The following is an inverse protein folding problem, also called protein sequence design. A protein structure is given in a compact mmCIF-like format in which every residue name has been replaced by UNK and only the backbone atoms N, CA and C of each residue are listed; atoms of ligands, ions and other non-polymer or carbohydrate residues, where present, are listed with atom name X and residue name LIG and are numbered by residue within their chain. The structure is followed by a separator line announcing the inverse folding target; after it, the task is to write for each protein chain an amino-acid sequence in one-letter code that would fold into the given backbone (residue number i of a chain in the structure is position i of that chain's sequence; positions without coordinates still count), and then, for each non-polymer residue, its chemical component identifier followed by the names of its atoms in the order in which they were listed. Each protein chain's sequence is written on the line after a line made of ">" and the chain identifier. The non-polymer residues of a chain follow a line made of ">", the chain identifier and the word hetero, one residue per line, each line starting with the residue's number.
data_IF_949120871097
#
_entry.id   IF_949120871097
#
_cell.length_a   1.000
_cell.length_b   1.000
_cell.length_c   1.000
_cell.angle_alpha   90.00
_cell.angle_beta   90.00
_cell.angle_gamma   90.00
#
_symmetry.space_group_name_H-M   'P 1'
#
loop_
_entity.id
_entity.type
_entity.pdbx_description
1 polymer ?
#
# COMPACT_ATOMS: atom_id res chain seq x y z
N UNK A 1 -77.90 54.89 -20.18
CA UNK A 1 -76.83 54.54 -20.44
C UNK A 1 -75.75 55.57 -20.12
N UNK A 2 -74.84 55.79 -19.32
CA UNK A 2 -73.77 56.00 -19.06
C UNK A 2 -73.17 54.71 -18.32
N UNK A 3 -71.74 54.04 -18.47
CA UNK A 3 -70.66 53.29 -17.96
C UNK A 3 -71.00 53.51 -16.28
N UNK A 4 -70.78 53.00 -15.32
CA UNK A 4 -70.23 52.74 -13.81
C UNK A 4 -69.02 51.47 -13.73
N UNK A 5 -67.79 52.08 -14.20
CA UNK A 5 -66.56 51.44 -13.95
C UNK A 5 -66.44 50.16 -12.50
N UNK A 6 -66.67 49.21 -12.35
CA UNK A 6 -66.25 48.96 -11.69
C UNK A 6 -64.52 48.40 -11.58
N UNK A 7 -63.91 48.07 -10.06
CA UNK A 7 -62.86 48.65 -9.47
C UNK A 7 -62.01 47.11 -9.74
N UNK A 8 -61.26 46.70 -10.29
CA UNK A 8 -60.45 45.85 -10.43
C UNK A 8 -59.11 45.89 -9.16
N UNK A 9 -59.13 45.15 -8.31
CA UNK A 9 -58.03 44.77 -7.58
C UNK A 9 -56.53 43.96 -8.09
N UNK A 10 -55.89 44.58 -8.35
CA UNK A 10 -54.69 44.14 -8.72
C UNK A 10 -54.34 43.45 -7.96
N UNK A 11 -53.98 42.16 -7.84
CA UNK A 11 -53.07 41.32 -6.99
C UNK A 11 -51.79 41.28 -7.45
N UNK A 12 -50.45 42.30 -6.85
CA UNK A 12 -49.51 42.29 -7.46
C UNK A 12 -48.46 40.78 -6.92
N UNK A 13 -48.10 40.27 -7.73
CA UNK A 13 -47.71 38.61 -6.85
C UNK A 13 -46.11 38.91 -6.95
N UNK A 14 -45.95 39.22 -5.59
CA UNK A 14 -43.87 39.15 -5.83
C UNK A 14 -43.42 37.78 -6.26
N UNK A 15 -43.16 38.04 -7.46
CA UNK A 15 -41.63 37.23 -7.98
C UNK A 15 -40.48 37.73 -7.29
N UNK A 16 -39.77 37.06 -6.50
CA UNK A 16 -38.66 36.90 -6.23
C UNK A 16 -38.18 35.59 -6.88
N UNK A 17 -36.78 35.96 -7.20
CA UNK A 17 -35.83 34.90 -7.72
C UNK A 17 -35.61 34.04 -6.46
N UNK A 18 -35.92 32.72 -7.20
CA UNK A 18 -35.96 31.01 -6.37
C UNK A 18 -34.10 31.38 -5.88
N UNK A 19 -33.83 30.65 -4.68
CA UNK A 19 -32.57 30.79 -4.24
C UNK A 19 -31.36 29.93 -5.46
N UNK A 20 -30.80 30.59 -5.59
CA UNK A 20 -29.50 29.08 -6.73
C UNK A 20 -29.71 28.03 -5.65
N UNK A 21 -29.98 26.73 -6.81
CA UNK A 21 -30.27 25.52 -6.46
C UNK A 21 -28.59 25.32 -6.62
N UNK A 22 -27.83 25.56 -5.13
CA UNK A 22 -26.47 24.76 -4.98
C UNK A 22 -26.35 23.43 -5.62
N UNK A 23 -25.93 23.19 -7.35
CA UNK A 23 -25.58 22.16 -7.76
C UNK A 23 -23.99 21.70 -6.76
N UNK A 24 -24.21 21.13 -6.30
CA UNK A 24 -22.91 20.41 -5.29
C UNK A 24 -22.27 19.48 -6.43
N UNK A 25 -21.04 19.90 -6.85
CA UNK A 25 -20.53 19.36 -8.53
C UNK A 25 -20.15 17.90 -7.61
N UNK A 26 -21.13 16.88 -7.81
CA UNK A 26 -20.72 15.60 -7.45
C UNK A 26 -19.62 15.35 -8.27
N UNK A 27 -18.31 15.57 -7.62
CA UNK A 27 -16.88 14.97 -7.74
C UNK A 27 -17.06 13.94 -7.82
N UNK A 28 -17.29 12.63 -8.68
CA UNK A 28 -17.28 11.20 -8.98
C UNK A 28 -15.51 10.76 -8.17
N UNK A 29 -15.68 10.57 -7.22
CA UNK A 29 -14.36 9.69 -6.87
C UNK A 29 -14.20 8.76 -7.77
N UNK A 30 -13.68 9.21 -8.54
CA UNK A 30 -12.63 8.73 -9.81
C UNK A 30 -11.30 8.91 -10.03
N UNK A 31 -10.72 7.74 -9.88
CA UNK A 31 -9.36 8.02 -10.05
C UNK A 31 -9.00 7.26 -11.32
N UNK A 32 -8.23 7.76 -12.18
CA UNK A 32 -8.08 7.16 -13.33
C UNK A 32 -6.73 6.19 -13.47
N UNK A 33 -5.91 6.46 -12.59
CA UNK A 33 -4.88 5.85 -12.06
C UNK A 33 -4.36 5.30 -10.55
N UNK A 34 -3.85 4.61 -10.74
CA UNK A 34 -3.34 3.65 -9.45
C UNK A 34 -1.79 4.82 -9.19
N UNK A 35 -1.01 5.59 -9.88
CA UNK A 35 -0.03 6.56 -9.74
C UNK A 35 -0.64 7.41 -9.83
N UNK A 36 -1.82 8.26 -9.97
CA UNK A 36 -2.16 9.91 -10.06
C UNK A 36 -1.58 11.12 -9.59
N UNK A 37 -0.67 11.57 -10.65
CA UNK A 37 0.49 12.68 -10.05
C UNK A 37 1.60 11.99 -10.11
N UNK A 38 2.24 11.21 -10.11
CA UNK A 38 3.03 10.41 -10.49
C UNK A 38 3.72 9.74 -11.47
N UNK A 39 2.72 9.79 -13.01
CA UNK A 39 3.14 8.96 -13.64
C UNK A 39 4.09 10.27 -14.46
N UNK A 40 5.60 9.69 -14.79
CA UNK A 40 6.43 10.16 -15.68
C UNK A 40 6.21 9.18 -17.40
N UNK A 41 6.54 10.49 -18.44
CA UNK A 41 6.33 10.47 -19.53
C UNK A 41 7.47 9.58 -20.00
N UNK A 42 6.00 8.40 -20.46
CA UNK A 42 7.61 7.28 -20.82
C UNK A 42 8.02 7.61 -21.99
N UNK A 43 9.45 7.35 -22.19
CA UNK A 43 10.45 7.76 -23.67
C UNK A 43 9.57 7.30 -24.59
N UNK A 44 9.38 8.17 -25.46
CA UNK A 44 8.91 7.35 -27.56
C UNK A 44 10.13 5.87 -27.53
N UNK A 45 8.95 5.07 -28.10
CA UNK A 45 9.75 3.56 -27.95
C UNK A 45 9.68 3.45 -29.61
N UNK A 46 11.43 3.72 -29.71
CA UNK A 46 12.28 3.90 -30.94
C UNK A 46 12.30 2.19 -31.55
N UNK A 47 11.86 1.19 -30.93
CA UNK A 47 12.17 -0.30 -31.28
C UNK A 47 11.02 -0.92 -32.27
N UNK A 48 12.02 -1.38 -33.29
CA UNK A 48 11.54 -2.05 -33.96
C UNK A 48 10.55 -2.96 -34.29
N UNK A 49 9.22 -2.74 -34.99
CA UNK A 49 8.15 -3.33 -34.65
C UNK A 49 8.61 -5.26 -34.31
N UNK A 50 9.44 -6.03 -35.44
CA UNK A 50 9.85 -6.84 -35.96
C UNK A 50 10.74 -7.49 -34.27
N UNK A 51 11.66 -6.55 -33.52
CA UNK A 51 12.08 -6.66 -32.29
C UNK A 51 10.73 -6.74 -31.47
N UNK A 52 9.46 -6.15 -31.26
CA UNK A 52 8.51 -6.33 -30.12
C UNK A 52 8.10 -7.17 -30.20
N UNK A 53 7.95 -7.91 -31.61
CA UNK A 53 6.83 -9.58 -31.99
C UNK A 53 7.67 -10.29 -31.17
N UNK A 54 9.13 -10.32 -31.54
CA UNK A 54 9.75 -11.18 -31.08
C UNK A 54 9.99 -11.26 -29.26
N UNK A 55 10.11 -10.06 -29.22
CA UNK A 55 9.95 -9.63 -27.58
C UNK A 55 8.48 -10.39 -27.20
N UNK A 56 7.56 -10.21 -27.37
CA UNK A 56 6.16 -10.68 -26.83
C UNK A 56 5.72 -11.99 -26.91
N UNK A 57 6.58 -12.57 -28.30
CA UNK A 57 6.36 -14.47 -27.88
C UNK A 57 7.58 -15.07 -26.92
N UNK A 58 8.71 -14.15 -26.96
CA UNK A 58 9.38 -14.53 -25.52
C UNK A 58 9.00 -14.59 -24.42
N UNK A 59 8.30 -13.43 -23.99
CA UNK A 59 7.23 -13.59 -23.01
C UNK A 59 5.92 -14.08 -22.71
N UNK A 60 5.52 -14.53 -24.04
CA UNK A 60 4.21 -15.57 -24.03
C UNK A 60 4.40 -16.77 -23.41
N UNK A 61 6.17 -17.20 -24.60
CA UNK A 61 6.23 -18.34 -24.06
C UNK A 61 6.81 -18.57 -22.16
N UNK A 62 7.13 -17.26 -21.64
CA UNK A 62 7.01 -17.12 -19.92
C UNK A 62 5.96 -17.61 -19.61
N UNK A 63 4.78 -16.27 -20.30
CA UNK A 63 3.96 -16.50 -19.61
C UNK A 63 2.80 -17.82 -20.17
N UNK A 64 3.26 -18.89 -20.54
CA UNK A 64 2.44 -19.73 -21.17
C UNK A 64 3.24 -21.11 -20.02
N UNK A 65 4.57 -20.99 -19.62
CA UNK A 65 4.86 -21.93 -18.42
C UNK A 65 4.10 -21.43 -17.05
N UNK A 66 4.21 -20.55 -16.77
CA UNK A 66 3.71 -19.74 -15.74
C UNK A 66 2.09 -20.37 -15.34
N UNK A 67 1.19 -20.47 -16.68
CA UNK A 67 0.00 -21.05 -16.38
C UNK A 67 -0.37 -22.64 -16.41
N UNK A 68 0.84 -23.22 -17.43
CA UNK A 68 1.16 -24.28 -16.92
C UNK A 68 1.20 -24.78 -15.13
N UNK A 69 2.07 -24.33 -14.52
CA UNK A 69 2.75 -23.98 -13.16
C UNK A 69 1.22 -24.10 -12.06
N UNK A 70 0.77 -23.42 -12.98
CA UNK A 70 -0.61 -22.45 -12.13
C UNK A 70 -1.99 -23.81 -12.16
N UNK A 71 -2.11 -24.31 -13.06
CA UNK A 71 -3.04 -25.57 -13.74
C UNK A 71 -2.42 -26.45 -13.02
N UNK A 72 -1.24 -26.95 -12.98
CA UNK A 72 -1.04 -28.14 -12.54
C UNK A 72 -0.64 -27.63 -10.90
N UNK A 73 -0.21 -27.01 -9.82
CA UNK A 73 -0.96 -26.50 -8.87
C UNK A 73 -2.63 -26.64 -8.41
N UNK A 74 -3.18 -26.07 -9.22
CA UNK A 74 -4.98 -26.46 -9.45
C UNK A 74 -5.21 -27.79 -9.08
N UNK A 75 -4.49 -28.38 -10.29
CA UNK A 75 -4.79 -30.00 -10.33
C UNK A 75 -4.06 -30.93 -8.90
N UNK A 76 -3.20 -30.29 -8.38
CA UNK A 76 -2.94 -31.36 -7.25
C UNK A 76 -3.78 -30.97 -6.06
N UNK A 77 -3.95 -29.83 -6.08
CA UNK A 77 -4.98 -30.02 -4.95
C UNK A 77 -4.37 -30.02 -3.82
N UNK A 78 -3.18 -29.57 -3.60
CA UNK A 78 -2.26 -29.79 -1.91
C UNK A 78 -2.29 -29.18 -1.01
N UNK A 79 -3.39 -28.67 -0.12
CA UNK A 79 -3.27 -27.33 0.44
C UNK A 79 -2.35 -27.30 1.71
N UNK A 80 -1.23 -26.40 1.72
CA UNK A 80 -0.60 -26.59 2.52
C UNK A 80 -1.22 -26.52 4.61
N UNK A 81 -0.61 -27.28 5.07
CA UNK A 81 -1.67 -27.74 6.65
C UNK A 81 -0.15 -27.12 7.38
N UNK A 82 -0.53 -25.62 8.46
CA UNK A 82 0.18 -25.18 9.62
C UNK A 82 -0.49 -25.70 10.67
N UNK A 83 0.80 -26.24 11.69
CA UNK A 83 0.31 -26.34 13.13
C UNK A 83 1.14 -25.11 14.04
N UNK A 84 0.70 -25.01 14.85
CA UNK A 84 1.13 -24.39 16.00
C UNK A 84 2.30 -24.09 16.17
N UNK A 85 3.37 -22.73 15.86
CA UNK A 85 4.60 -22.55 15.80
C UNK A 85 4.91 -22.92 15.02
N UNK A 86 4.56 -23.18 13.72
CA UNK A 86 4.98 -23.21 12.55
C UNK A 86 4.86 -21.32 11.71
N UNK A 87 6.23 -21.30 11.08
CA UNK A 87 6.78 -20.37 10.05
C UNK A 87 7.07 -20.65 8.70
N UNK A 88 6.27 -20.16 8.09
CA UNK A 88 6.46 -19.93 7.02
C UNK A 88 6.90 -18.36 6.83
N UNK A 89 8.31 -19.20 5.94
CA UNK A 89 9.26 -18.11 5.04
C UNK A 89 8.65 -17.52 3.81
N UNK A 90 7.86 -16.32 4.01
CA UNK A 90 7.45 -15.50 2.31
C UNK A 90 8.55 -15.15 1.47
N UNK A 91 9.61 -14.40 1.94
CA UNK A 91 10.79 -13.46 1.25
C UNK A 91 11.88 -14.09 2.32
N UNK A 92 13.04 -14.43 1.67
CA UNK A 92 14.49 -14.83 2.41
C UNK A 92 15.34 -14.11 1.14
N UNK A 93 16.29 -13.38 2.16
CA UNK A 93 17.48 -12.43 1.03
C UNK A 93 18.82 -13.27 0.99
N UNK A 94 18.76 -14.62 0.19
CA UNK A 94 19.79 -15.39 0.17
C UNK A 94 20.62 -15.20 -0.94
N UNK A 95 19.54 -14.38 -2.10
CA UNK A 95 20.21 -14.24 -3.51
C UNK A 95 20.15 -12.87 -3.94
N UNK A 96 20.91 -11.85 -4.62
CA UNK A 96 20.61 -10.25 -5.17
C UNK A 96 19.65 -10.50 -5.99
N UNK A 97 18.81 -11.68 -6.48
CA UNK A 97 17.81 -11.18 -7.29
C UNK A 97 16.97 -11.47 -6.25
N UNK A 98 16.56 -11.65 -5.24
CA UNK A 98 15.80 -11.85 -4.38
C UNK A 98 15.77 -10.09 -3.59
N UNK A 99 16.95 -9.70 -3.42
CA UNK A 99 16.44 -8.41 -3.06
C UNK A 99 16.57 -7.39 -4.76
N UNK A 100 16.89 -7.52 -5.65
CA UNK A 100 16.63 -7.08 -7.08
C UNK A 100 14.71 -6.68 -6.95
N UNK A 101 14.13 -8.06 -6.87
CA UNK A 101 13.10 -8.14 -7.14
C UNK A 101 11.88 -7.02 -5.85
N UNK A 102 12.57 -6.39 -4.66
CA UNK A 102 12.34 -5.53 -4.20
C UNK A 102 12.55 -4.19 -4.69
N UNK A 103 11.48 -3.23 -4.68
CA UNK A 103 11.36 -1.94 -5.20
C UNK A 103 11.77 -1.10 -4.31
N UNK A 104 12.62 -0.49 -4.15
CA UNK A 104 13.15 0.74 -3.51
C UNK A 104 12.27 1.97 -3.95
N UNK A 105 11.85 3.28 -3.10
CA UNK A 105 11.17 4.11 -3.29
C UNK A 105 11.59 5.64 -2.32
N UNK A 106 12.34 6.34 -2.68
CA UNK A 106 12.64 7.62 -1.77
C UNK A 106 11.54 8.56 -2.12
N UNK A 107 11.83 9.72 -1.05
CA UNK A 107 11.52 10.79 -1.41
C UNK A 107 11.49 11.72 -2.74
N UNK A 108 12.67 11.86 -2.92
CA UNK A 108 14.17 11.95 -4.16
C UNK A 108 13.46 11.48 -5.23
N UNK A 109 12.84 10.57 -5.36
CA UNK A 109 12.36 9.62 -6.47
C UNK A 109 10.85 10.48 -7.20
N UNK A 110 10.62 10.99 -6.51
CA UNK A 110 9.14 12.06 -6.50
C UNK A 110 9.45 13.30 -6.78
N UNK A 111 10.62 13.87 -6.57
CA UNK A 111 10.88 15.32 -6.36
C UNK A 111 10.11 16.07 -5.58
N UNK A 112 10.07 15.01 -4.25
CA UNK A 112 9.55 15.62 -2.99
C UNK A 112 10.57 16.24 -2.51
N UNK A 113 11.57 15.59 -2.51
CA UNK A 113 12.59 15.89 -1.16
C UNK A 113 13.77 15.27 -1.16
N UNK A 114 14.68 14.81 -0.22
CA UNK A 114 16.73 15.08 -0.66
C UNK A 114 16.73 13.14 -0.29
N UNK A 115 16.13 12.41 0.30
CA UNK A 115 16.40 11.47 0.34
C UNK A 115 17.09 10.06 -0.04
N UNK A 116 17.75 9.40 0.39
CA UNK A 116 18.35 8.59 -0.83
C UNK A 116 17.95 7.13 0.14
N UNK A 117 17.93 6.03 -0.42
CA UNK A 117 17.06 5.02 -0.18
C UNK A 117 18.13 3.85 -1.21
N UNK A 118 18.75 2.89 -0.61
CA UNK A 118 19.08 1.41 -1.57
C UNK A 118 18.92 0.41 -0.25
N UNK A 119 18.67 -0.61 -1.33
CA UNK A 119 18.54 -2.15 -0.94
C UNK A 119 19.44 -3.06 -1.75
N UNK A 120 20.56 -3.37 -0.45
CA UNK A 120 21.39 -4.14 -1.13
C UNK A 120 21.92 -5.77 -0.36
N UNK A 121 22.41 -6.37 -1.27
CA UNK A 121 22.88 -7.91 -0.02
C UNK A 121 23.71 -7.58 0.74
N UNK A 122 23.79 -7.60 2.38
CA UNK A 122 24.77 -7.86 3.04
C UNK A 122 25.49 -8.31 2.88
N UNK A 123 26.51 -8.64 4.42
CA UNK A 123 27.59 -9.39 4.50
C UNK A 123 26.65 -10.87 5.13
N UNK A 124 26.99 -11.61 4.50
CA UNK A 124 25.72 -12.90 5.50
C UNK A 124 24.48 -13.73 4.88
N UNK A 125 24.75 -13.24 3.50
CA UNK A 125 23.21 -13.44 2.52
C UNK A 125 22.00 -12.84 3.29
N UNK A 126 21.73 -11.09 3.68
CA UNK A 126 21.42 -10.85 4.22
C UNK A 126 20.78 -9.74 3.53
N UNK A 127 19.43 -9.16 3.50
CA UNK A 127 19.14 -8.04 2.38
C UNK A 127 19.39 -6.82 3.85
N UNK A 128 19.95 -5.70 3.28
CA UNK A 128 20.49 -4.71 3.82
C UNK A 128 19.62 -3.37 3.05
N UNK A 129 18.95 -2.92 3.94
CA UNK A 129 17.84 -1.40 3.88
C UNK A 129 19.14 -0.57 4.14
N UNK A 130 19.61 0.70 3.21
CA UNK A 130 20.14 1.64 4.00
C UNK A 130 19.95 2.61 3.36
N UNK A 131 20.12 3.71 4.01
CA UNK A 131 19.80 4.91 3.09
C UNK A 131 20.34 6.70 4.01
N UNK A 132 20.17 7.30 3.45
CA UNK A 132 19.87 8.77 4.43
C UNK A 132 18.49 9.77 4.13
N UNK A 133 18.27 9.89 5.58
CA UNK A 133 16.88 10.56 5.79
C UNK A 133 17.14 12.16 5.41
N UNK A 134 16.48 12.91 5.17
CA UNK A 134 16.50 14.09 5.28
C UNK A 134 14.91 14.86 5.00
N UNK A 135 15.06 15.68 6.32
CA UNK A 135 13.69 16.02 6.48
C UNK A 135 13.42 17.59 6.06
N UNK A 136 14.41 17.82 5.19
CA UNK A 136 14.85 19.48 4.63
C UNK A 136 13.43 19.69 3.64
N UNK A 137 11.90 20.27 3.85
CA UNK A 137 11.43 20.53 2.32
C UNK A 137 12.02 21.17 1.00
N UNK A 138 12.14 20.87 0.02
CA UNK A 138 12.06 21.78 -0.98
C UNK A 138 11.64 22.71 -1.16
N UNK A 139 12.02 24.36 -1.80
CA UNK A 139 11.53 25.59 -1.24
C UNK A 139 10.53 25.84 -2.87
N UNK A 140 9.36 24.42 -2.99
CA UNK A 140 8.15 24.83 -3.91
C UNK A 140 7.18 25.11 -3.39
N UNK A 141 6.82 25.28 -2.16
CA UNK A 141 5.98 25.36 -1.35
C UNK A 141 4.31 24.68 -1.54
N UNK A 142 5.22 23.09 -2.21
CA UNK A 142 3.94 22.22 -3.16
C UNK A 142 4.09 21.14 -1.91
N UNK A 143 5.20 20.73 -0.73
CA UNK A 143 5.12 19.71 0.01
C UNK A 143 5.66 20.67 1.41
N UNK A 144 5.25 19.94 2.10
CA UNK A 144 5.12 20.77 3.61
C UNK A 144 5.88 20.02 4.73
N UNK A 145 5.83 18.13 4.50
CA UNK A 145 6.82 17.12 5.15
C UNK A 145 7.50 16.54 4.47
N UNK A 146 9.13 16.08 4.87
CA UNK A 146 9.67 15.16 3.39
C UNK A 146 10.45 14.37 4.37
N UNK A 147 10.97 13.10 4.02
CA UNK A 147 12.00 12.82 4.68
C UNK A 147 11.42 11.11 4.81
N UNK A 148 10.92 10.59 3.61
CA UNK A 148 10.49 9.17 3.99
C UNK A 148 11.91 8.35 2.73
N UNK A 149 12.10 7.04 3.39
CA UNK A 149 12.69 6.22 2.61
C UNK A 149 11.62 4.88 2.45
N UNK A 150 11.61 3.44 1.46
CA UNK A 150 10.40 2.89 1.51
C UNK A 150 11.16 1.61 0.72
N UNK A 151 11.12 0.43 1.11
CA UNK A 151 10.87 -0.65 0.35
C UNK A 151 9.71 -1.77 0.26
N UNK A 152 9.09 -2.25 -1.12
CA UNK A 152 8.28 -3.09 -0.81
C UNK A 152 8.67 -3.53 -1.95
N UNK A 153 7.64 -5.26 -1.06
CA UNK A 153 7.99 -6.32 -1.42
C UNK A 153 7.42 -6.52 -3.52
N UNK A 154 7.44 -7.52 -3.95
CA UNK A 154 6.69 -7.68 -5.47
C UNK A 154 5.66 -8.02 -5.40
N UNK A 155 4.91 -7.84 -6.01
CA UNK A 155 3.43 -7.98 -5.80
C UNK A 155 3.01 -9.52 -7.13
N UNK A 156 2.43 -10.04 -5.46
CA UNK A 156 1.92 -12.00 -6.62
C UNK A 156 1.03 -11.23 -7.61
N UNK A 157 2.12 -11.80 -8.94
CA UNK A 157 1.10 -11.70 -10.29
C UNK A 157 0.82 -13.71 -10.75
N UNK A 158 0.15 -13.87 -11.50
CA UNK A 158 -0.48 -14.43 -11.82
C UNK A 158 -0.53 -14.74 -13.27
N UNK A 159 -0.51 -15.89 -14.41
CA UNK A 159 0.29 -15.77 -15.62
C UNK A 159 -0.64 -14.92 -16.17
N UNK A 160 -0.20 -13.76 -17.43
CA UNK A 160 -0.75 -12.67 -18.28
C UNK A 160 -0.59 -11.55 -17.43
N UNK A 161 0.20 -11.84 -16.45
CA UNK A 161 0.04 -9.92 -15.54
C UNK A 161 -1.02 -9.92 -14.56
N UNK A 162 -2.00 -11.04 -14.27
CA UNK A 162 -3.05 -11.53 -13.47
C UNK A 162 -3.02 -11.06 -12.09
N UNK A 163 -3.80 -9.66 -11.49
CA UNK A 163 -3.91 -9.77 -9.98
C UNK A 163 -3.74 -10.80 -9.39
N UNK A 164 -2.86 -11.01 -8.27
CA UNK A 164 -2.84 -12.22 -7.51
C UNK A 164 -3.33 -11.34 -5.90
N UNK A 165 -3.33 -12.67 -4.64
CA UNK A 165 -2.79 -12.11 -3.38
C UNK A 165 -1.97 -13.17 -2.76
N UNK A 166 -1.10 -12.99 -1.83
CA UNK A 166 -1.15 -13.55 -1.04
C UNK A 166 -1.86 -14.19 0.31
N UNK A 167 -2.12 -15.34 0.11
CA UNK A 167 -3.16 -15.81 1.05
C UNK A 167 -2.75 -16.21 2.72
N UNK A 168 -2.78 -15.29 3.44
CA UNK A 168 -1.83 -15.62 4.85
C UNK A 168 -3.07 -16.06 6.18
N UNK A 169 -4.34 -16.01 5.42
CA UNK A 169 -5.48 -17.11 6.46
C UNK A 169 -4.87 -17.64 7.02
N UNK A 170 -3.95 -18.26 7.32
CA UNK A 170 -3.28 -19.52 7.85
C UNK A 170 -2.84 -19.27 9.11
N UNK A 171 -2.49 -17.61 9.13
CA UNK A 171 -1.28 -17.47 10.59
C UNK A 171 -1.77 -16.33 11.34
N UNK A 172 -1.09 -15.59 11.90
CA UNK A 172 -1.93 -15.12 12.83
C UNK A 172 -0.71 -13.63 13.47
N UNK A 173 0.75 -14.27 13.13
CA UNK A 173 1.50 -13.31 13.28
C UNK A 173 2.41 -13.01 11.43
N UNK A 174 2.80 -11.80 12.12
CA UNK A 174 3.50 -11.29 10.73
C UNK A 174 5.58 -11.56 11.62
N UNK A 175 6.10 -12.20 11.08
CA UNK A 175 7.40 -12.74 11.62
C UNK A 175 8.50 -12.28 10.71
N UNK A 176 9.34 -11.11 11.33
CA UNK A 176 10.22 -10.61 10.12
C UNK A 176 11.87 -10.56 11.45
N UNK A 177 12.67 -11.65 11.09
CA UNK A 177 14.01 -11.68 11.49
C UNK A 177 14.88 -9.90 11.71
N UNK A 178 15.05 -9.46 11.92
CA UNK A 178 15.90 -8.23 11.63
C UNK A 178 16.78 -7.79 12.54
N UNK A 179 17.70 -7.33 11.96
CA UNK A 179 18.82 -6.18 13.01
C UNK A 179 18.89 -4.60 12.40
N UNK A 180 18.58 -3.93 13.42
CA UNK A 180 18.00 -2.35 13.21
C UNK A 180 19.30 -1.77 13.97
N UNK A 181 19.41 -0.51 13.92
CA UNK A 181 19.99 0.79 14.29
C UNK A 181 19.44 1.35 15.28
N UNK A 182 18.20 0.88 15.54
CA UNK A 182 17.45 1.49 16.79
C UNK A 182 16.20 2.79 16.21
N UNK A 183 16.33 2.87 15.06
CA UNK A 183 15.33 3.73 14.41
C UNK A 183 13.69 3.14 14.30
N UNK A 184 12.83 3.85 14.59
CA UNK A 184 11.34 3.14 13.70
C UNK A 184 11.16 2.76 12.64
N UNK A 185 10.51 1.81 12.37
CA UNK A 185 10.21 1.88 10.60
C UNK A 185 8.91 1.38 10.81
N UNK A 186 8.27 1.34 9.76
CA UNK A 186 6.93 1.42 9.46
C UNK A 186 6.16 -0.01 8.63
N UNK A 187 6.06 -0.86 8.85
CA UNK A 187 5.64 -2.36 8.31
C UNK A 187 4.23 -1.94 7.66
N UNK A 188 3.87 -2.01 6.34
CA UNK A 188 2.69 -1.76 6.13
C UNK A 188 2.52 -2.81 4.89
N UNK A 189 1.04 -3.09 4.96
CA UNK A 189 0.81 -4.30 4.59
C UNK A 189 -0.52 -3.70 3.63
N UNK A 190 0.41 -3.78 1.85
CA UNK A 190 -1.07 -3.36 1.17
C UNK A 190 -1.94 -4.26 0.98
N UNK A 191 -3.07 -3.76 0.96
CA UNK A 191 -4.38 -4.82 -0.06
C UNK A 191 -4.72 -3.63 -0.79
N UNK A 192 -5.31 -4.81 -2.22
CA UNK A 192 -6.00 -3.66 -3.05
C UNK A 192 -7.10 -4.30 -3.17
N UNK A 193 -7.99 -3.67 -2.94
CA UNK A 193 -9.29 -3.66 -3.01
C UNK A 193 -10.09 -3.28 -4.83
N UNK A 194 -11.03 -4.20 -4.78
CA UNK A 194 -11.65 -3.69 -6.25
C UNK A 194 -12.24 -2.32 -6.61
N UNK A 195 -12.50 -1.36 -5.97
CA UNK A 195 -12.48 0.12 -6.31
C UNK A 195 -11.38 0.54 -6.69
N UNK A 196 -11.53 1.78 -6.93
CA UNK A 196 -10.51 2.79 -6.94
C UNK A 196 -10.27 3.33 -5.76
N UNK A 197 -11.51 4.03 -5.19
CA UNK A 197 -11.02 4.37 -3.63
C UNK A 197 -10.33 3.29 -2.42
N UNK A 198 -10.51 2.16 -2.77
CA UNK A 198 -9.69 1.03 -1.94
C UNK A 198 -8.48 0.72 -2.65
N UNK A 199 -7.72 1.26 -3.78
CA UNK A 199 -6.41 0.51 -4.36
C UNK A 199 -5.00 1.59 -3.14
N UNK A 200 -5.52 1.93 -1.86
CA UNK A 200 -4.15 2.72 -1.38
C UNK A 200 -4.48 2.32 0.14
N UNK A 201 -5.18 1.12 0.39
CA UNK A 201 -5.79 0.48 1.49
C UNK A 201 -4.52 -0.33 2.09
N UNK A 202 -3.88 0.84 3.43
CA UNK A 202 -2.60 -0.06 3.58
C UNK A 202 -2.41 -0.26 5.48
N UNK A 203 -2.47 -1.79 5.86
CA UNK A 203 -2.20 -1.56 7.08
C UNK A 203 -0.98 -1.39 7.62
N UNK A 204 -1.05 -0.47 8.50
CA UNK A 204 0.61 0.06 9.27
C UNK A 204 1.10 -0.38 10.79
N UNK A 205 1.87 -1.00 10.80
CA UNK A 205 2.38 -1.05 12.29
C UNK A 205 3.85 -0.47 12.51
N UNK A 206 4.47 0.25 13.65
CA UNK A 206 5.15 0.84 13.76
C UNK A 206 6.27 -0.44 14.67
N UNK A 207 7.37 -0.86 13.81
CA UNK A 207 8.50 -1.88 14.43
C UNK A 207 9.59 -0.61 14.87
N UNK A 208 9.74 -0.93 16.06
CA UNK A 208 10.77 -0.50 16.89
C UNK A 208 12.09 -1.28 17.39
N UNK A 209 13.09 -0.75 16.68
CA UNK A 209 14.55 -1.75 16.85
C UNK A 209 15.34 -1.20 17.89
N UNK A 210 15.83 -2.67 18.28
CA UNK A 210 16.26 -2.33 19.99
C UNK A 210 17.96 -1.42 19.83
N UNK A 211 18.48 -1.25 18.13
CA UNK A 211 20.10 -0.90 18.19
C UNK A 211 21.13 -1.63 18.60
N UNK A 212 21.78 -2.24 17.72
CA UNK A 212 22.87 -3.00 18.35
C UNK A 212 23.19 -4.42 17.46
N UNK A 213 24.02 -4.95 17.68
CA UNK A 213 24.52 -5.70 16.76
C UNK A 213 23.88 -7.21 16.54
N UNK A 214 22.85 -7.61 17.40
CA UNK A 214 22.17 -8.45 17.30
C UNK A 214 21.25 -8.65 17.12
N UNK A 215 20.88 -9.89 16.12
CA UNK A 215 19.29 -10.27 15.83
C UNK A 215 18.33 -10.86 16.14
N UNK A 216 17.20 -10.03 16.34
CA UNK A 216 16.02 -10.09 16.69
C UNK A 216 14.82 -10.62 15.56
N UNK A 217 13.61 -11.29 15.85
CA UNK A 217 12.56 -11.70 15.93
C UNK A 217 11.70 -11.22 15.86
N UNK A 218 11.35 -10.13 15.79
CA UNK A 218 9.73 -9.30 15.86
C UNK A 218 8.37 -10.05 15.18
N UNK A 219 8.12 -10.79 16.13
CA UNK A 219 6.49 -11.64 15.74
C UNK A 219 5.38 -10.38 16.36
N UNK A 220 4.50 -10.03 14.83
CA UNK A 220 3.54 -9.01 14.99
C UNK A 220 1.85 -9.58 14.98
N UNK A 221 1.15 -9.47 15.81
CA UNK A 221 -0.07 -10.04 15.73
C UNK A 221 -0.53 -9.56 14.38
N UNK A 222 -1.35 -9.74 13.50
CA UNK A 222 -1.70 -8.95 12.82
C UNK A 222 -3.06 -8.28 13.06
N UNK A 223 -3.35 -8.69 14.36
CA UNK A 223 -4.69 -7.57 15.12
C UNK A 223 -4.13 -6.22 15.41
N UNK A 224 -3.28 -6.02 15.62
CA UNK A 224 -2.40 -4.99 15.96
C UNK A 224 -1.67 -3.60 14.72
N UNK A 225 -2.45 -4.23 13.68
CA UNK A 225 -2.40 -2.80 12.22
C UNK A 225 -3.45 -2.33 12.40
N UNK A 226 -2.81 -1.34 11.94
CA UNK A 226 -3.91 0.10 11.74
C UNK A 226 -4.06 0.55 10.39
N UNK A 227 -5.75 0.94 9.94
CA UNK A 227 -5.72 1.37 8.47
C UNK A 227 -5.38 2.78 8.03
N UNK A 228 -4.80 2.53 6.92
CA UNK A 228 -4.75 3.98 6.54
C UNK A 228 -5.18 4.21 5.37
N UNK A 229 -5.13 5.30 4.59
CA UNK A 229 -5.43 5.17 3.19
C UNK A 229 -5.13 6.80 2.61
N UNK A 230 -3.78 6.65 2.23
CA UNK A 230 -2.95 7.93 1.13
C UNK A 230 -2.50 8.28 1.91
N UNK A 231 -1.95 8.03 3.15
CA UNK A 231 -1.15 8.18 4.09
C UNK A 231 -2.41 9.52 5.74
N UNK A 232 -3.57 8.82 5.37
CA UNK A 232 -4.81 9.51 6.49
C UNK A 232 -5.04 7.85 7.09
N UNK A 233 -4.87 7.94 8.43
CA UNK A 233 -5.37 6.89 9.14
C UNK A 233 -6.80 7.06 9.36
N UNK A 234 -7.59 6.05 8.61
CA UNK A 234 -9.01 5.87 8.87
C UNK A 234 -10.00 5.74 10.31
N UNK A 235 -10.72 6.55 10.15
CA UNK A 235 -11.93 6.60 11.77
C UNK A 235 -12.10 5.39 11.75
N UNK A 236 -12.84 4.77 10.47
CA UNK A 236 -13.17 3.85 10.85
C UNK A 236 -11.99 2.40 10.45
N UNK A 237 -11.56 1.90 11.74
CA UNK A 237 -10.89 0.47 11.33
C UNK A 237 -11.58 -0.90 11.39
N UNK A 238 -10.91 -1.74 11.26
CA UNK A 238 -10.77 -3.04 10.69
C UNK A 238 -9.83 -3.88 10.77
N UNK A 239 -10.20 -5.45 11.31
CA UNK A 239 -8.78 -6.41 11.10
C UNK A 239 -8.21 -6.18 9.25
N UNK A 240 -6.90 -6.81 9.44
CA UNK A 240 -6.49 -6.96 7.74
C UNK A 240 -7.09 -7.95 7.26
N UNK A 241 -7.74 -7.85 6.07
CA UNK A 241 -7.59 -9.11 5.20
C UNK A 241 -6.98 -9.93 4.88
N UNK A 242 -7.16 -10.88 5.65
CA UNK A 242 -5.87 -11.60 5.50
C UNK A 242 -5.63 -12.44 4.04
N UNK A 243 -6.39 -12.77 3.35
CA UNK A 243 -6.56 -13.68 2.28
C UNK A 243 -6.46 -11.97 0.77
N UNK A 244 -6.31 -11.41 1.12
CA UNK A 244 -6.05 -10.01 -0.01
C UNK A 244 -4.49 -9.76 0.01
N UNK A 245 -3.77 -10.12 0.57
CA UNK A 245 -3.01 -8.99 0.95
C UNK A 245 -1.92 -9.13 -0.31
N UNK A 246 -1.61 -7.85 -0.70
CA UNK A 246 -0.92 -7.45 -2.31
C UNK A 246 0.25 -7.01 -2.06
N UNK A 247 1.48 -6.85 -1.21
CA UNK A 247 2.60 -6.74 -1.03
C UNK A 247 2.70 -5.75 0.91
N UNK A 248 3.69 -6.39 1.26
CA UNK A 248 4.57 -6.28 2.13
C UNK A 248 5.96 -4.73 2.26
N UNK A 249 5.44 -3.98 2.62
CA UNK A 249 6.51 -2.34 2.84
C UNK A 249 7.43 -2.30 4.04
N UNK A 250 8.16 -1.85 3.82
CA UNK A 250 9.16 -1.15 5.20
C UNK A 250 9.27 0.18 4.97
N UNK A 251 9.09 1.32 5.90
CA UNK A 251 9.03 2.50 5.63
C UNK A 251 9.98 3.00 6.66
N UNK A 252 11.11 3.53 6.61
CA UNK A 252 11.67 4.71 7.23
C UNK A 252 11.49 5.67 6.95
N UNK A 253 10.79 6.89 8.21
CA UNK A 253 10.17 7.52 8.21
C UNK A 253 9.09 8.13 9.33
N UNK A 254 10.62 8.43 10.16
CA UNK A 254 10.96 8.91 11.62
C UNK A 254 10.97 10.21 12.22
N UNK A 255 11.05 10.58 10.88
CA UNK A 255 11.23 12.87 10.97
C UNK A 255 12.58 12.90 11.86
N UNK A 256 13.74 12.10 11.52
CA UNK A 256 14.73 11.87 12.32
C UNK A 256 15.96 12.10 11.34
N UNK A 257 16.64 12.87 10.96
CA UNK A 257 17.54 13.40 9.83
C UNK A 257 18.75 12.22 10.11
N UNK A 258 19.56 11.74 9.58
CA UNK A 258 20.32 11.00 9.42
C UNK A 258 20.43 9.65 8.40
N UNK A 259 21.74 9.27 8.93
CA UNK A 259 21.71 7.76 7.87
C UNK A 259 20.82 6.72 8.60
N UNK A 260 20.04 5.75 8.11
CA UNK A 260 19.69 4.42 8.40
C UNK A 260 19.87 3.02 8.02
N UNK A 261 19.92 1.84 8.47
CA UNK A 261 20.60 0.55 8.07
C UNK A 261 19.38 -0.45 8.96
N UNK A 262 18.69 -1.25 8.32
CA UNK A 262 18.19 -2.27 8.89
C UNK A 262 18.77 -3.67 8.02
N UNK A 263 19.15 -4.67 8.44
CA UNK A 263 19.04 -5.71 8.01
C UNK A 263 17.92 -6.87 8.22
N UNK A 264 17.92 -7.36 7.23
CA UNK A 264 16.41 -8.16 7.47
C UNK A 264 17.20 -9.59 6.76
N UNK A 265 16.85 -10.80 7.34
CA UNK A 265 17.32 -12.21 7.12
C UNK A 265 16.36 -12.50 6.39
N UNK A 266 15.22 -13.05 6.94
CA UNK A 266 13.91 -13.15 5.91
C UNK A 266 12.76 -12.36 6.53
N UNK A 267 11.52 -12.24 5.86
CA UNK A 267 10.27 -12.12 6.26
C UNK A 267 9.20 -13.26 6.38
N UNK A 268 8.68 -13.70 6.98
CA UNK A 268 8.00 -14.60 7.02
C UNK A 268 6.47 -14.44 7.95
N UNK A 269 5.19 -15.82 7.89
CA UNK A 269 4.39 -15.13 8.70
C UNK A 269 4.45 -17.12 9.37
N UNK A 270 3.79 -16.11 10.88
CA UNK A 270 3.76 -17.42 11.99
C UNK A 270 2.53 -17.77 12.36
N UNK A 271 2.46 -18.84 12.77
CA UNK A 271 0.49 -19.47 13.66
C UNK A 271 0.74 -19.61 15.10
N UNK A 272 0.48 -19.02 15.50
CA UNK A 272 0.05 -19.35 17.36
C UNK A 272 -1.17 -19.16 17.41
N UNK A 273 -1.56 -20.23 17.40
CA UNK A 273 -2.96 -20.91 18.15
C UNK A 273 -3.51 -20.30 19.57
N UNK A 274 -2.70 -19.78 20.52
CA UNK A 274 -2.83 -19.08 21.72
C UNK A 274 -3.51 -17.81 21.41
N UNK A 275 -3.18 -16.92 20.25
CA UNK A 275 -3.54 -15.98 20.03
C UNK A 275 -4.63 -15.82 19.49
N UNK A 276 -5.64 -14.89 20.35
CA UNK A 276 -7.20 -15.27 19.75
C UNK A 276 -8.20 -13.30 19.42
N UNK A 277 -6.82 -12.76 19.85
CA UNK A 277 -7.21 -11.55 19.89
C UNK A 277 -7.91 -10.69 17.92
N UNK A 278 -8.70 -10.45 17.61
CA UNK A 278 -9.39 -10.31 16.54
C UNK A 278 -8.32 -9.31 15.87
N UNK A 279 -8.72 -7.79 17.02
CA UNK A 279 -8.78 -6.22 16.35
C UNK A 279 -8.24 -6.07 17.79
N UNK A 280 -7.79 -5.05 17.92
CA UNK A 280 -6.48 -4.65 19.12
C UNK A 280 -7.44 -2.93 19.20
N UNK A 281 -7.57 -2.43 18.37
CA UNK A 281 -8.40 -1.33 18.77
C UNK A 281 -9.79 -0.99 18.68
N UNK A 282 -10.03 -0.27 20.26
CA UNK A 282 -11.29 0.09 20.57
C UNK A 282 -12.16 0.84 19.37
N UNK A 283 -13.27 0.59 19.13
CA UNK A 283 -13.88 1.43 18.00
C UNK A 283 -15.51 1.91 18.59
N UNK A 284 -15.38 3.41 18.47
CA UNK A 284 -16.34 4.07 19.54
C UNK A 284 -17.90 4.11 17.87
N UNK A 285 -18.99 3.83 19.31
CA UNK A 285 -19.94 4.47 17.79
C UNK A 285 -20.42 5.39 17.27
N UNK A 286 -20.23 5.49 15.91
CA UNK A 286 -20.60 6.82 15.30
C UNK A 286 -21.95 6.63 14.66
N UNK A 287 -22.53 8.48 15.27
CA UNK A 287 -23.92 8.61 14.79
C UNK A 287 -24.52 8.04 12.96
N UNK A 288 -25.75 7.39 13.13
CA UNK A 288 -26.07 7.12 11.71
C UNK A 288 -26.15 7.93 10.49
N UNK A 289 -25.61 8.95 10.82
CA UNK A 289 -25.07 10.04 9.48
C UNK A 289 -24.40 10.18 9.32
N UNK A 290 -22.64 9.56 9.60
CA UNK A 290 -21.46 9.83 9.89
C UNK A 290 -20.85 9.44 8.86
N UNK A 291 -20.92 10.24 7.86
CA UNK A 291 -20.33 9.46 6.59
C UNK A 291 -18.65 9.52 6.66
N UNK A 292 -17.50 8.42 6.48
CA UNK A 292 -15.79 8.11 6.91
C UNK A 292 -15.69 8.91 5.60
N UNK A 293 -14.69 9.65 5.58
CA UNK A 293 -13.85 10.16 4.71
C UNK A 293 -12.44 9.19 4.34
N UNK A 294 -13.23 8.03 3.35
CA UNK A 294 -11.81 7.85 2.54
C UNK A 294 -10.79 8.45 1.52
#
# INVERSE_FOLDING_TARGET
>A
MPLGRLATSAVRRLSGPSPPILLFRRTCFYKSSRKEGYERPEPPNTTPYAARFREGLRELKTEFGLLKEEMLQTLRCDPKYYFHGDTEVLWKFDSAKAVDDWIVTADRDNDEGFSTADFTLGPGMTGVFSGHLDTKPPKDGRVLHTGYCNIRSPRAMRSFGRNASYDWSAFTHLELRVRGDGRAYMLNIGIDGYFDVTWHLIYNFALYTRGGPYWQIARIPFSRFFLSNKGRIQDKQGPVPLTHVRSLGITCADAVPGPFRLEIDYVGAYIDEAHSEEFAYEMYETPLNYVPGY
#
